data_IF_442864662858
#
_entry.id   IF_442864662858
#
_cell.length_a   1.000
_cell.length_b   1.000
_cell.length_c   1.000
_cell.angle_alpha   90.00
_cell.angle_beta   90.00
_cell.angle_gamma   90.00
#
_symmetry.space_group_name_H-M   'P 1'
#
loop_
_entity.id
_entity.type
_entity.pdbx_description
1 polymer ?
#
# COMPACT_ATOMS: atom_id res chain seq x y z
N UNK A 1 14.39 36.63 -5.11
CA UNK A 1 14.33 35.86 -6.14
C UNK A 1 13.29 36.99 -6.89
N UNK A 2 13.70 36.97 -8.14
CA UNK A 2 13.09 38.13 -9.27
C UNK A 2 12.32 37.31 -10.35
N UNK A 3 11.38 38.37 -11.11
CA UNK A 3 10.58 37.82 -11.86
C UNK A 3 11.58 37.01 -12.95
N UNK A 4 12.52 37.64 -13.01
CA UNK A 4 13.04 36.66 -14.60
C UNK A 4 13.92 35.94 -14.41
N UNK A 5 14.18 35.72 -12.75
CA UNK A 5 14.56 34.02 -12.09
C UNK A 5 13.48 33.11 -12.32
N UNK A 6 12.73 33.54 -12.52
CA UNK A 6 11.10 33.07 -12.20
C UNK A 6 10.73 32.34 -13.53
N UNK A 7 10.56 33.38 -14.75
CA UNK A 7 10.38 33.27 -16.30
C UNK A 7 11.71 32.21 -16.54
N UNK A 8 12.93 32.17 -16.10
CA UNK A 8 13.92 31.47 -16.97
C UNK A 8 13.65 30.08 -16.28
N UNK A 9 13.31 30.06 -15.12
CA UNK A 9 12.80 28.70 -14.77
C UNK A 9 11.56 28.08 -15.26
N UNK A 10 10.57 28.70 -15.52
CA UNK A 10 9.30 28.32 -16.11
C UNK A 10 9.74 27.67 -17.79
N UNK A 11 10.70 28.41 -18.56
CA UNK A 11 10.87 28.20 -19.63
C UNK A 11 11.84 26.70 -19.88
N UNK A 12 12.52 26.74 -18.37
CA UNK A 12 13.80 25.88 -18.69
C UNK A 12 12.72 24.83 -17.91
N UNK A 13 11.72 24.72 -17.37
CA UNK A 13 10.72 23.62 -17.23
C UNK A 13 10.12 23.02 -18.56
N UNK A 14 9.41 23.62 -19.10
CA UNK A 14 8.90 23.73 -20.15
C UNK A 14 9.31 23.43 -21.57
N UNK A 15 10.98 23.96 -21.34
CA UNK A 15 11.44 23.09 -22.34
C UNK A 15 12.21 21.79 -22.41
N UNK A 16 12.21 21.36 -20.65
CA UNK A 16 12.95 19.97 -20.59
C UNK A 16 12.21 18.72 -21.00
N UNK A 17 10.32 18.89 -21.67
CA UNK A 17 9.66 18.15 -21.86
C UNK A 17 9.12 17.35 -20.18
N UNK A 18 9.63 18.19 -19.38
CA UNK A 18 9.26 17.43 -17.87
C UNK A 18 7.64 17.06 -17.73
N UNK A 19 7.31 16.20 -17.39
CA UNK A 19 5.79 16.35 -16.53
C UNK A 19 5.56 17.28 -15.91
N UNK A 20 4.41 17.78 -15.82
CA UNK A 20 3.76 18.77 -14.95
C UNK A 20 3.79 18.41 -13.20
N UNK A 21 3.82 18.72 -12.65
CA UNK A 21 3.72 17.98 -10.82
C UNK A 21 2.19 17.52 -11.06
N UNK A 22 1.28 18.25 -11.82
CA UNK A 22 -0.19 17.36 -12.11
C UNK A 22 -0.26 16.14 -12.87
N UNK A 23 0.51 16.16 -13.80
CA UNK A 23 0.60 14.90 -14.77
C UNK A 23 1.29 14.11 -14.17
N UNK A 24 2.05 13.75 -13.45
CA UNK A 24 3.04 13.31 -12.15
C UNK A 24 2.25 12.83 -11.12
N UNK A 25 1.60 13.46 -10.49
CA UNK A 25 0.48 12.93 -9.94
C UNK A 25 -0.58 11.83 -10.57
N UNK A 26 -0.99 12.48 -11.40
CA UNK A 26 -2.23 11.62 -12.30
C UNK A 26 -1.01 9.85 -13.46
N UNK A 27 -0.21 10.43 -13.67
CA UNK A 27 0.90 9.41 -13.83
C UNK A 27 1.00 8.49 -12.57
N UNK A 28 0.94 8.71 -11.47
CA UNK A 28 1.09 7.54 -9.88
C UNK A 28 0.17 7.19 -9.75
N UNK A 29 -1.21 7.67 -9.98
CA UNK A 29 -2.05 7.58 -9.58
C UNK A 29 -2.75 6.41 -11.01
N UNK A 30 -2.76 6.97 -12.01
CA UNK A 30 -2.79 5.80 -12.54
C UNK A 30 -2.21 4.38 -12.80
N UNK A 31 -1.35 4.22 -12.74
CA UNK A 31 -0.07 3.33 -12.24
C UNK A 31 -0.69 2.58 -11.26
N UNK A 32 -1.32 3.03 -9.99
CA UNK A 32 -1.78 2.56 -9.09
C UNK A 32 -2.64 1.64 -9.64
N UNK A 33 -3.96 2.26 -10.12
CA UNK A 33 -4.96 1.77 -11.09
C UNK A 33 -4.87 0.71 -11.54
N UNK A 34 -3.54 0.65 -12.12
CA UNK A 34 -3.38 -0.34 -13.08
C UNK A 34 -3.06 -1.47 -12.31
N UNK A 35 -2.39 -1.44 -11.49
CA UNK A 35 -1.53 -2.63 -10.42
C UNK A 35 -3.08 -3.10 -9.69
N UNK A 36 -3.88 -1.74 -8.75
CA UNK A 36 -5.42 -2.90 -8.24
C UNK A 36 -6.05 -3.35 -9.62
N UNK A 37 -5.85 -2.85 -10.86
CA UNK A 37 -6.66 -4.00 -11.16
C UNK A 37 -6.12 -4.83 -11.74
N UNK A 38 -5.01 -5.63 -11.86
CA UNK A 38 -4.08 -6.51 -11.94
C UNK A 38 -4.47 -7.56 -10.95
N UNK A 39 -4.53 -6.95 -9.98
CA UNK A 39 -4.55 -7.59 -8.44
C UNK A 39 -6.51 -8.43 -8.25
N UNK A 40 -6.97 -7.17 -9.18
CA UNK A 40 -8.71 -7.89 -8.83
C UNK A 40 -8.87 -9.03 -9.70
N UNK A 41 -7.96 -9.05 -10.94
CA UNK A 41 -7.57 -9.34 -12.35
C UNK A 41 -7.94 -10.97 -11.44
N UNK A 42 -6.82 -11.38 -10.57
CA UNK A 42 -6.38 -12.20 -10.10
C UNK A 42 -6.96 -12.86 -9.00
N UNK A 43 -7.68 -12.13 -8.55
CA UNK A 43 -8.65 -12.41 -7.05
C UNK A 43 -9.91 -13.20 -8.05
N UNK A 44 -10.07 -12.66 -9.34
CA UNK A 44 -11.46 -12.99 -9.64
C UNK A 44 -11.24 -14.28 -10.45
N UNK A 45 -9.91 -14.28 -11.05
CA UNK A 45 -9.81 -16.12 -11.70
C UNK A 45 -10.14 -16.68 -10.50
N UNK A 46 -9.12 -16.83 -9.09
CA UNK A 46 -9.07 -17.36 -8.51
C UNK A 46 -11.09 -18.25 -8.18
N UNK A 47 -11.91 -16.93 -7.84
CA UNK A 47 -12.62 -17.06 -7.56
C UNK A 47 -13.80 -17.72 -8.92
N UNK A 48 -13.16 -17.67 -9.81
CA UNK A 48 -13.94 -18.36 -11.02
C UNK A 48 -13.33 -19.86 -11.15
N UNK A 49 -12.45 -20.44 -10.57
CA UNK A 49 -11.81 -21.47 -10.49
C UNK A 49 -12.45 -22.36 -9.56
N UNK A 50 -12.41 -21.72 -8.49
CA UNK A 50 -13.90 -22.39 -7.50
C UNK A 50 -14.98 -22.43 -8.00
N UNK A 51 -15.44 -21.48 -8.40
CA UNK A 51 -17.03 -21.53 -8.93
C UNK A 51 -17.34 -22.69 -10.27
N UNK A 52 -16.46 -22.36 -11.17
CA UNK A 52 -16.31 -23.53 -12.45
C UNK A 52 -15.99 -25.27 -11.74
N UNK A 53 -15.28 -25.17 -10.43
CA UNK A 53 -14.70 -26.59 -10.38
C UNK A 53 -16.11 -26.97 -8.65
N UNK A 54 -16.78 -26.35 -8.52
CA UNK A 54 -17.61 -26.60 -7.38
C UNK A 54 -18.48 -28.18 -7.95
N UNK A 55 -18.79 -29.01 -7.68
CA UNK A 55 -19.38 -30.15 -7.15
C UNK A 55 -20.41 -30.58 -6.44
N UNK A 56 -21.49 -30.72 -6.80
CA UNK A 56 -23.02 -30.96 -6.22
C UNK A 56 -22.82 -32.93 -6.02
N UNK A 57 -23.61 -33.23 -5.29
CA UNK A 57 -23.64 -34.35 -4.41
C UNK A 57 -24.49 -34.61 -3.57
N UNK A 58 -25.37 -35.70 -3.48
CA UNK A 58 -26.29 -36.22 -2.71
C UNK A 58 -25.64 -37.29 -1.37
N UNK A 59 -25.61 -36.90 -0.38
CA UNK A 59 -25.43 -37.85 0.57
C UNK A 59 -26.40 -38.60 1.15
N UNK A 60 -26.49 -39.84 0.76
CA UNK A 60 -27.56 -40.89 0.83
C UNK A 60 -27.46 -41.21 2.66
N UNK A 61 -26.48 -41.08 3.04
CA UNK A 61 -26.53 -41.33 4.79
C UNK A 61 -26.89 -39.71 5.79
N UNK A 62 -26.79 -38.95 5.00
CA UNK A 62 -27.69 -37.76 5.55
C UNK A 62 -28.92 -37.11 4.90
N UNK A 63 -29.09 -37.30 4.03
CA UNK A 63 -30.79 -37.16 2.88
C UNK A 63 -31.08 -35.85 2.41
N UNK A 64 -29.50 -35.27 2.49
CA UNK A 64 -29.13 -33.84 2.22
C UNK A 64 -28.30 -33.39 0.36
N UNK A 65 -28.18 -32.52 -0.15
CA UNK A 65 -27.43 -32.35 -0.85
C UNK A 65 -26.03 -31.52 -0.60
N UNK A 66 -25.34 -32.00 -1.01
CA UNK A 66 -24.09 -31.57 -0.55
C UNK A 66 -23.24 -30.34 -1.58
N UNK A 67 -22.53 -29.11 -1.68
CA UNK A 67 -21.74 -28.90 -2.32
C UNK A 67 -19.75 -29.02 -2.07
N UNK A 68 -19.36 -29.60 -2.90
CA UNK A 68 -17.55 -29.53 -2.38
C UNK A 68 -17.41 -28.87 -3.64
N UNK A 69 -16.06 -28.33 -3.47
CA UNK A 69 -15.13 -27.55 -3.96
C UNK A 69 -13.49 -29.09 -3.88
N UNK A 70 -12.82 -29.23 -5.42
CA UNK A 70 -11.86 -30.28 -5.04
C UNK A 70 -11.14 -29.06 -4.35
N UNK A 71 -9.97 -29.63 -3.10
CA UNK A 71 -9.02 -29.12 -2.09
C UNK A 71 -7.99 -28.38 -3.45
N UNK A 72 -7.62 -28.68 -4.71
CA UNK A 72 -6.33 -28.06 -5.10
C UNK A 72 -6.90 -26.41 -4.94
N UNK A 73 -8.37 -25.97 -5.86
CA UNK A 73 -8.79 -25.29 -6.10
C UNK A 73 -8.98 -24.24 -5.06
N UNK A 74 -9.17 -24.35 -3.81
CA UNK A 74 -9.31 -24.23 -2.13
C UNK A 74 -7.99 -23.63 -2.00
N UNK A 75 -7.12 -24.41 -2.15
CA UNK A 75 -5.81 -24.50 -1.25
C UNK A 75 -4.91 -23.24 -2.15
N UNK A 76 -5.16 -23.14 -3.16
CA UNK A 76 -4.54 -21.54 -4.12
C UNK A 76 -4.94 -20.64 -3.24
N UNK A 77 -6.56 -20.38 -2.99
CA UNK A 77 -6.84 -19.35 -1.87
C UNK A 77 -6.71 -19.21 -0.80
N UNK A 78 -6.31 -20.19 -0.07
CA UNK A 78 -6.33 -20.45 1.28
C UNK A 78 -4.52 -20.51 1.49
N UNK A 79 -3.49 -20.95 0.94
CA UNK A 79 -2.24 -19.91 0.69
C UNK A 79 -2.33 -18.62 1.05
N UNK A 80 -2.56 -17.53 -0.20
CA UNK A 80 -2.95 -16.53 0.25
C UNK A 80 -4.04 -16.27 1.52
N UNK A 81 -5.41 -16.59 1.96
CA UNK A 81 -5.83 -16.39 3.17
C UNK A 81 -5.17 -16.35 4.54
N UNK A 82 -4.67 -17.64 4.19
CA UNK A 82 -4.25 -18.30 5.71
C UNK A 82 -2.69 -17.71 5.90
N UNK A 83 -1.75 -16.69 4.88
CA UNK A 83 -0.62 -16.46 4.53
C UNK A 83 0.38 -17.78 4.94
N UNK A 84 0.09 -18.94 4.01
CA UNK A 84 1.04 -19.97 4.30
C UNK A 84 2.46 -19.25 3.32
N UNK A 85 3.36 -19.95 4.51
CA UNK A 85 4.78 -19.16 4.43
C UNK A 85 5.75 -18.94 3.33
N UNK A 86 5.36 -20.22 2.12
CA UNK A 86 5.71 -20.66 0.74
C UNK A 86 4.89 -19.95 0.02
N UNK A 87 3.70 -18.97 -0.27
CA UNK A 87 2.96 -18.99 -0.94
C UNK A 87 3.48 -17.05 -1.42
N UNK A 88 3.44 -17.17 -2.93
CA UNK A 88 3.77 -15.98 -3.48
C UNK A 88 2.81 -15.38 -3.06
N UNK A 89 2.29 -13.70 -2.64
CA UNK A 89 1.25 -12.80 -2.72
C UNK A 89 0.75 -12.15 -3.60
N UNK A 90 -0.64 -12.52 -3.95
CA UNK A 90 -0.85 -12.11 -5.21
C UNK A 90 -1.46 -10.35 -5.32
N UNK A 91 -1.58 -9.79 -4.12
CA UNK A 91 -1.63 -8.23 -4.05
C UNK A 91 -0.75 -7.92 -3.04
N UNK A 92 0.42 -7.86 -4.13
CA UNK A 92 1.69 -6.75 -3.33
C UNK A 92 1.68 -5.70 -3.42
N UNK A 93 0.58 -4.86 -4.37
CA UNK A 93 0.77 -3.55 -4.10
C UNK A 93 -0.52 -3.12 -3.29
N UNK A 94 -1.20 -3.91 -2.94
CA UNK A 94 -2.48 -3.50 -2.08
C UNK A 94 -1.52 -3.58 -1.00
N UNK A 95 -1.03 -4.44 -0.33
CA UNK A 95 -0.14 -4.34 0.84
C UNK A 95 1.06 -3.19 1.01
N UNK A 96 1.54 -3.07 -0.09
CA UNK A 96 2.46 -1.24 -0.37
C UNK A 96 1.57 -0.22 -0.30
N UNK A 97 0.07 -0.21 -0.91
CA UNK A 97 -0.50 0.93 -0.58
C UNK A 97 -1.15 0.40 1.25
N UNK A 98 -1.39 -0.45 1.57
CA UNK A 98 -1.58 -0.28 3.15
C UNK A 98 -0.38 -0.50 4.27
N UNK A 99 0.92 -0.60 3.67
CA UNK A 99 2.27 0.15 4.55
C UNK A 99 2.40 1.89 4.04
N UNK A 100 1.99 1.82 3.06
CA UNK A 100 1.92 3.19 2.65
C UNK A 100 0.70 4.52 3.72
N UNK A 101 -0.13 4.21 4.08
CA UNK A 101 -1.06 4.47 4.65
C UNK A 101 -0.89 4.66 6.16
N UNK A 102 0.00 3.08 6.67
CA UNK A 102 0.09 3.29 8.03
C UNK A 102 1.61 4.01 8.18
N UNK A 103 2.28 4.26 7.49
CA UNK A 103 3.40 5.26 7.30
C UNK A 103 3.10 7.03 7.61
N UNK A 104 1.99 7.40 6.51
CA UNK A 104 1.38 8.42 6.16
C UNK A 104 1.24 8.56 7.91
N UNK A 105 0.22 7.76 8.47
CA UNK A 105 -0.45 7.79 9.85
C UNK A 105 0.64 8.13 10.78
N UNK A 106 2.00 7.75 10.62
CA UNK A 106 2.85 7.86 11.37
C UNK A 106 3.76 9.20 11.53
N UNK A 107 3.89 9.48 9.82
CA UNK A 107 4.06 10.99 10.10
C UNK A 107 3.70 12.12 10.72
N UNK A 108 2.12 11.81 10.11
CA UNK A 108 1.14 12.50 10.87
C UNK A 108 1.45 13.00 12.71
N UNK A 109 1.80 12.16 12.95
CA UNK A 109 1.93 11.64 14.52
C UNK A 109 3.29 12.96 14.30
N UNK A 110 4.32 12.56 13.78
CA UNK A 110 5.44 13.44 13.74
C UNK A 110 5.47 14.81 13.57
N UNK A 111 4.47 15.23 12.35
CA UNK A 111 3.87 16.85 12.13
C UNK A 111 3.57 17.34 13.39
N UNK A 112 2.72 16.59 14.41
CA UNK A 112 2.08 16.99 15.47
C UNK A 112 2.95 17.17 16.65
N UNK A 113 3.80 16.48 16.64
CA UNK A 113 4.73 16.84 17.59
C UNK A 113 5.46 17.49 17.20
N UNK A 114 6.05 17.52 15.88
CA UNK A 114 7.05 19.02 15.59
C UNK A 114 6.18 20.45 15.93
N UNK A 115 4.94 20.37 15.68
CA UNK A 115 4.15 21.46 16.16
C UNK A 115 4.10 21.76 17.15
N UNK A 116 3.74 21.09 18.55
CA UNK A 116 3.46 21.38 20.08
C UNK A 116 5.50 21.54 20.53
N UNK A 117 6.59 21.14 19.93
CA UNK A 117 7.99 21.62 19.94
C UNK A 117 7.68 22.95 19.68
N UNK A 118 6.98 23.83 18.73
CA UNK A 118 7.00 25.16 18.32
C UNK A 118 6.33 25.67 18.95
N UNK A 119 5.22 25.51 19.82
CA UNK A 119 4.14 26.45 20.60
C UNK A 119 4.90 27.19 21.31
N UNK A 120 4.50 28.42 21.68
CA UNK A 120 5.01 29.44 22.72
C UNK A 120 4.83 29.08 24.39
N UNK A 121 5.85 29.34 24.96
CA UNK A 121 5.55 28.71 26.68
C UNK A 121 6.57 27.39 26.62
N UNK A 122 6.74 26.74 25.08
CA UNK A 122 6.47 25.44 25.09
C UNK A 122 8.12 25.22 26.07
N UNK A 123 8.81 24.39 27.05
CA UNK A 123 9.89 23.96 27.81
C UNK A 123 10.74 24.08 26.85
N UNK A 124 12.26 24.49 27.19
CA UNK A 124 13.58 23.44 26.38
C UNK A 124 13.28 21.81 26.31
N UNK A 125 13.29 21.51 27.85
CA UNK A 125 13.13 19.74 27.81
C UNK A 125 11.67 19.46 27.11
N UNK A 126 10.85 20.00 27.14
CA UNK A 126 9.58 19.45 26.53
C UNK A 126 9.52 20.05 24.82
N UNK A 127 10.50 20.68 24.15
CA UNK A 127 10.99 21.03 23.26
C UNK A 127 11.70 19.56 22.62
N UNK A 128 12.83 19.39 23.37
CA UNK A 128 14.03 18.52 23.40
C UNK A 128 12.55 16.84 23.58
N UNK A 129 11.95 16.41 23.98
CA UNK A 129 11.18 15.29 23.85
C UNK A 129 10.41 15.13 22.72
N UNK A 130 9.35 16.13 22.10
CA UNK A 130 8.92 16.10 21.07
C UNK A 130 9.65 16.46 19.97
N UNK A 131 10.41 16.75 19.76
CA UNK A 131 11.44 16.43 18.10
C UNK A 131 11.83 15.23 18.18
N UNK A 132 12.10 14.69 19.59
CA UNK A 132 12.57 13.04 19.58
C UNK A 132 11.67 12.00 18.95
N UNK A 133 10.33 12.31 19.69
CA UNK A 133 9.37 11.53 19.17
C UNK A 133 9.01 11.60 18.01
N UNK A 134 9.23 12.96 17.74
CA UNK A 134 8.84 13.29 15.50
C UNK A 134 9.99 12.97 14.89
N UNK A 135 11.43 12.33 15.49
CA UNK A 135 12.21 12.21 14.55
C UNK A 135 12.36 10.29 14.11
N UNK A 136 11.62 10.27 15.56
CA UNK A 136 11.45 8.15 16.01
C UNK A 136 10.36 7.92 14.85
N UNK A 137 8.95 8.88 14.98
CA UNK A 137 8.66 8.58 14.26
C UNK A 137 8.55 8.82 12.79
N UNK A 138 9.19 9.38 12.48
CA UNK A 138 10.08 9.54 10.82
C UNK A 138 10.88 8.07 10.90
N UNK A 139 11.35 7.65 11.62
CA UNK A 139 12.37 6.77 11.40
C UNK A 139 11.45 5.44 11.23
N UNK A 140 10.56 5.16 12.08
CA UNK A 140 9.23 4.70 12.15
C UNK A 140 8.60 3.65 10.86
N UNK A 141 8.27 5.29 10.17
CA UNK A 141 7.44 5.61 8.84
C UNK A 141 8.16 4.97 8.12
N UNK A 142 9.46 5.56 7.55
CA UNK A 142 10.59 5.01 6.84
C UNK A 142 10.96 3.66 6.71
N UNK A 143 11.17 2.52 7.96
CA UNK A 143 10.82 1.71 8.20
C UNK A 143 10.22 0.66 7.56
N UNK A 144 8.67 1.06 7.72
CA UNK A 144 7.41 0.64 7.53
C UNK A 144 7.45 0.80 5.93
N UNK A 145 7.78 1.41 5.16
CA UNK A 145 8.07 1.24 3.68
C UNK A 145 9.15 0.40 2.87
N UNK A 146 10.23 0.37 3.76
CA UNK A 146 11.35 0.11 3.32
C UNK A 146 11.45 -1.78 3.87
N UNK A 147 10.45 -2.23 4.39
CA UNK A 147 9.99 -3.59 4.66
C UNK A 147 9.33 -4.47 3.59
N UNK A 148 8.77 -3.42 2.68
CA UNK A 148 7.84 -3.29 1.67
C UNK A 148 8.78 -3.54 0.39
N UNK A 149 9.73 -2.85 0.03
CA UNK A 149 10.97 -3.08 -0.67
C UNK A 149 11.47 -4.54 -1.09
N UNK A 150 11.79 -4.82 0.56
CA UNK A 150 12.74 -6.12 0.40
C UNK A 150 11.82 -7.50 -0.23
N UNK A 151 10.20 -7.33 0.15
CA UNK A 151 9.33 -8.46 0.00
C UNK A 151 9.21 -8.55 -1.68
N UNK A 152 9.55 -7.63 -2.42
CA UNK A 152 9.20 -8.04 -4.02
C UNK A 152 10.50 -8.26 -4.56
N UNK A 153 11.56 -8.64 -4.26
CA UNK A 153 12.82 -9.14 -4.75
C UNK A 153 13.16 -10.35 -4.35
N UNK A 154 11.97 -11.46 -4.40
CA UNK A 154 12.04 -12.85 -3.67
C UNK A 154 11.30 -13.71 -4.52
#
# INVERSE_FOLDING_TARGET
MNIETVNELIASLESAGELSIREQKFLKLAKAYVQLAAENMSMIRLLTDISDNHVEYFSEGEGTMFAGVPLDYVSEINMYVSRDVNAENPVPATDRIYAGIKADGVEEMASTYRGFANKDGCSVNMKCSYNLTAERAESYAAYIRHQMREGADK
#
